data_IF_121317081968
#
_entry.id   IF_121317081968
#
_cell.length_a   1.000
_cell.length_b   1.000
_cell.length_c   1.000
_cell.angle_alpha   90.00
_cell.angle_beta   90.00
_cell.angle_gamma   90.00
#
_symmetry.space_group_name_H-M   'P 1'
#
loop_
_entity.id
_entity.type
_entity.pdbx_description
1 polymer ?
#
# COMPACT_ATOMS: atom_id res chain seq x y z
N UNK A 1 2.35 -16.63 13.28
CA UNK A 1 0.85 -15.79 13.76
C UNK A 1 -0.29 -16.62 12.95
N UNK A 2 -1.30 -17.14 12.93
CA UNK A 2 -2.71 -17.62 11.84
C UNK A 2 -3.08 -16.57 11.26
N UNK A 3 -3.50 -16.72 10.21
CA UNK A 3 -4.18 -15.46 9.21
C UNK A 3 -5.13 -14.84 9.82
N UNK A 4 -6.04 -15.43 11.22
CA UNK A 4 -7.43 -15.43 11.67
C UNK A 4 -6.70 -14.00 12.94
N UNK A 5 -5.96 -14.02 13.48
CA UNK A 5 -5.34 -13.06 14.40
C UNK A 5 -4.91 -12.36 13.72
N UNK A 6 -3.95 -12.63 12.66
CA UNK A 6 -3.35 -11.33 11.56
C UNK A 6 -4.93 -10.17 11.00
N UNK A 7 -5.42 -10.87 10.88
CA UNK A 7 -7.16 -10.10 10.18
C UNK A 7 -7.48 -9.24 11.32
N UNK A 8 -7.70 -9.93 12.42
CA UNK A 8 -8.64 -9.18 13.87
C UNK A 8 -7.94 -8.35 14.43
N UNK A 9 -6.23 -8.34 14.46
CA UNK A 9 -5.33 -7.32 14.87
C UNK A 9 -5.37 -6.28 13.87
N UNK A 10 -5.19 -6.68 12.72
CA UNK A 10 -5.37 -4.96 11.75
C UNK A 10 -6.56 -4.59 11.55
N UNK A 11 -7.52 -5.48 11.85
CA UNK A 11 -9.38 -4.62 11.64
C UNK A 11 -9.63 -4.03 12.80
N UNK A 12 -9.12 -4.58 13.97
CA UNK A 12 -9.37 -3.59 15.28
C UNK A 12 -8.22 -2.91 15.58
N UNK A 13 -7.13 -2.78 15.01
CA UNK A 13 -6.00 -1.87 14.42
C UNK A 13 -6.40 -0.32 14.13
N UNK A 14 -7.03 -0.54 12.45
CA UNK A 14 -7.51 0.49 12.27
C UNK A 14 -8.63 1.09 12.51
N UNK A 15 -10.09 0.71 12.90
CA UNK A 15 -10.76 0.89 13.30
C UNK A 15 -10.55 1.92 14.59
N UNK A 16 -9.49 1.59 15.20
CA UNK A 16 -9.46 2.16 16.61
C UNK A 16 -8.34 3.44 16.15
N UNK A 17 -7.86 3.74 15.01
CA UNK A 17 -7.18 4.76 14.31
C UNK A 17 -8.03 5.39 13.94
N UNK A 18 -9.02 5.00 13.39
CA UNK A 18 -9.98 6.01 12.67
C UNK A 18 -10.95 6.78 13.71
N UNK A 19 -11.38 5.86 14.78
CA UNK A 19 -12.60 6.27 15.36
C UNK A 19 -11.81 7.00 16.45
N UNK A 20 -10.53 7.43 17.41
CA UNK A 20 -9.91 8.22 17.82
C UNK A 20 -9.57 10.06 17.02
N UNK A 21 -9.96 9.47 15.65
CA UNK A 21 -9.07 10.96 15.16
C UNK A 21 -7.83 11.18 14.82
N UNK A 22 -7.07 10.38 15.28
CA UNK A 22 -5.37 10.36 15.37
C UNK A 22 -4.93 10.93 14.26
N UNK A 23 -4.58 11.46 13.95
CA UNK A 23 -3.28 11.92 12.91
C UNK A 23 -1.93 10.81 12.50
N UNK A 24 -2.64 9.84 11.66
CA UNK A 24 -1.01 9.01 11.26
C UNK A 24 -0.88 9.05 9.87
N UNK A 25 0.18 8.99 9.44
CA UNK A 25 0.87 9.36 8.38
C UNK A 25 0.78 8.33 7.56
N UNK A 26 -0.08 8.79 6.48
CA UNK A 26 -0.53 7.98 5.09
C UNK A 26 0.10 8.07 4.23
N UNK A 27 0.53 7.72 3.16
CA UNK A 27 1.19 7.32 2.01
C UNK A 27 -0.20 7.40 1.35
N UNK A 28 -0.77 8.41 0.37
CA UNK A 28 -1.60 8.83 -0.58
C UNK A 28 -1.14 9.57 -2.10
N UNK A 29 -1.68 8.92 -2.82
CA UNK A 29 -1.49 9.28 -4.69
C UNK A 29 -1.68 10.97 -4.70
N UNK A 30 -0.78 11.92 -5.55
CA UNK A 30 0.18 11.52 -6.26
C UNK A 30 1.52 10.49 -5.50
N UNK A 31 1.55 10.90 -4.33
CA UNK A 31 2.93 10.05 -3.70
C UNK A 31 2.81 8.57 -3.09
N UNK A 32 4.30 7.52 -4.09
CA UNK A 32 3.99 6.38 -3.85
C UNK A 32 4.92 5.76 -2.55
N UNK A 33 5.02 6.69 -1.88
CA UNK A 33 6.25 6.36 -0.91
C UNK A 33 6.64 7.94 0.06
N UNK A 34 6.61 7.33 1.29
CA UNK A 34 7.09 8.88 2.25
C UNK A 34 8.20 9.36 1.44
N UNK A 35 8.46 10.81 1.72
CA UNK A 35 9.53 11.92 1.15
C UNK A 35 10.31 11.14 -0.35
N UNK A 36 9.68 10.61 -1.49
CA UNK A 36 10.16 10.10 -2.60
C UNK A 36 10.23 11.23 -3.34
N UNK A 37 11.63 11.72 -4.11
CA UNK A 37 11.90 12.77 -4.96
C UNK A 37 11.07 13.19 -6.13
N UNK A 38 10.27 12.04 -6.43
CA UNK A 38 9.24 12.03 -7.77
C UNK A 38 7.85 11.56 -7.17
N UNK A 39 6.66 11.61 -7.58
CA UNK A 39 5.69 11.78 -7.57
C UNK A 39 4.75 11.07 -8.85
N UNK A 40 3.70 10.69 -8.55
CA UNK A 40 3.04 9.98 -9.94
C UNK A 40 2.86 11.39 -11.09
N UNK A 41 2.98 12.45 -10.67
CA UNK A 41 2.82 13.72 -11.72
C UNK A 41 4.00 14.13 -12.74
N UNK A 42 5.27 12.94 -12.40
CA UNK A 42 6.34 13.33 -12.66
C UNK A 42 7.04 12.14 -13.36
N UNK A 43 6.35 10.80 -12.32
CA UNK A 43 6.47 9.59 -12.87
C UNK A 43 5.81 8.98 -13.89
N UNK A 44 4.12 9.35 -13.94
CA UNK A 44 3.71 9.10 -14.78
C UNK A 44 3.28 7.68 -15.34
N UNK A 45 3.11 6.70 -14.32
CA UNK A 45 3.15 5.43 -14.24
C UNK A 45 1.58 4.94 -14.55
N UNK A 46 0.81 5.53 -14.14
CA UNK A 46 -0.65 5.39 -14.57
C UNK A 46 -1.03 6.73 -15.71
N UNK A 47 -0.46 6.23 -17.08
CA UNK A 47 -0.22 7.39 -17.88
C UNK A 47 -1.85 7.48 -18.67
N UNK A 48 -2.40 6.31 -18.51
CA UNK A 48 -4.03 6.13 -19.00
C UNK A 48 -4.86 5.94 -18.04
N UNK A 49 -5.06 7.29 -17.34
CA UNK A 49 -6.16 7.48 -16.22
C UNK A 49 -7.30 8.05 -16.59
N UNK A 50 -7.59 8.84 -17.76
CA UNK A 50 -8.47 9.75 -17.85
C UNK A 50 -9.41 8.69 -18.30
N UNK A 51 -10.67 8.19 -17.77
CA UNK A 51 -12.06 7.12 -18.40
C UNK A 51 -11.48 5.77 -17.69
N UNK A 52 -10.38 5.46 -17.05
CA UNK A 52 -9.87 4.31 -16.60
C UNK A 52 -10.96 3.81 -14.98
N UNK A 53 -11.09 2.59 -15.05
CA UNK A 53 -11.67 2.09 -14.45
C UNK A 53 -10.71 1.63 -13.13
N UNK A 54 -10.92 1.90 -12.03
CA UNK A 54 -9.31 1.87 -10.92
C UNK A 54 -10.41 1.19 -9.81
N UNK A 55 -9.53 -0.14 -9.10
CA UNK A 55 -9.46 -0.61 -7.72
C UNK A 55 -8.46 -0.24 -6.57
N UNK A 56 -8.65 0.68 -5.74
CA UNK A 56 -8.25 0.49 -4.68
C UNK A 56 -8.14 -0.77 -3.38
N UNK A 57 -6.67 -1.34 -2.96
CA UNK A 57 -6.61 -2.60 -2.09
C UNK A 57 -5.69 -1.86 -0.91
N UNK A 58 -6.88 -1.65 0.05
CA UNK A 58 -6.29 -1.12 1.11
C UNK A 58 -6.50 0.42 0.92
N UNK A 59 -8.05 0.86 0.97
CA UNK A 59 -8.15 2.13 0.14
C UNK A 59 -8.44 3.33 0.82
N UNK A 60 -8.40 2.92 1.97
CA UNK A 60 -8.72 3.59 3.40
C UNK A 60 -10.27 4.53 3.19
N UNK A 61 -10.27 5.85 3.42
CA UNK A 61 -10.66 6.93 3.30
C UNK A 61 -10.89 7.32 2.01
N UNK A 62 -10.75 6.93 0.73
CA UNK A 62 -10.30 7.18 -0.50
C UNK A 62 -9.57 7.97 -1.27
N UNK A 63 -8.67 8.60 -0.61
CA UNK A 63 -7.79 9.60 -1.14
C UNK A 63 -6.73 9.47 -1.94
N UNK A 64 -6.60 8.15 -2.19
CA UNK A 64 -5.85 7.69 -3.51
C UNK A 64 -6.66 7.48 -4.73
N UNK A 65 -8.23 7.14 -4.21
CA UNK A 65 -9.11 7.67 -5.44
C UNK A 65 -9.50 8.91 -5.50
N UNK A 66 -9.62 9.20 -4.84
CA UNK A 66 -9.84 11.07 -5.13
C UNK A 66 -9.04 12.16 -6.36
N UNK A 67 -7.74 11.41 -5.75
CA UNK A 67 -6.81 11.98 -6.75
C UNK A 67 -6.94 11.51 -8.24
N UNK A 68 -7.04 9.91 -8.21
CA UNK A 68 -7.11 9.56 -9.22
C UNK A 68 -8.62 9.84 -10.22
N UNK A 69 -9.79 10.05 -9.77
CA UNK A 69 -10.90 10.48 -9.98
C UNK A 69 -10.56 11.90 -10.35
N UNK A 70 -10.19 12.91 -10.26
CA UNK A 70 -10.14 14.19 -10.16
C UNK A 70 -9.11 14.08 -11.28
N UNK A 71 -8.24 12.87 -11.53
CA UNK A 71 -7.64 13.20 -12.96
C UNK A 71 -8.43 12.17 -14.14
N UNK A 72 -9.61 11.95 -13.91
CA UNK A 72 -10.79 11.45 -14.90
C UNK A 72 -10.50 10.02 -15.03
N UNK A 73 -10.51 9.42 -13.77
CA UNK A 73 -11.15 7.85 -13.82
C UNK A 73 -12.56 8.16 -13.89
N UNK A 74 -12.65 7.08 -14.50
CA UNK A 74 -14.51 6.97 -14.78
C UNK A 74 -14.96 6.58 -13.73
N UNK A 75 -14.24 5.23 -12.60
CA UNK A 75 -15.31 4.65 -12.14
C UNK A 75 -14.08 4.33 -11.06
N UNK A 76 -14.69 4.23 -9.37
CA UNK A 76 -13.34 4.11 -8.70
C UNK A 76 -13.75 2.90 -7.97
N UNK A 77 -13.39 1.75 -7.14
CA UNK A 77 -13.66 0.99 -6.16
C UNK A 77 -12.88 0.77 -4.95
N UNK A 78 -13.12 0.35 -4.26
CA UNK A 78 -11.99 0.15 -2.72
C UNK A 78 -12.77 -0.46 -1.99
N UNK A 79 -11.54 -1.50 -1.60
CA UNK A 79 -11.40 -3.02 -0.89
C UNK A 79 -10.87 -1.89 0.81
N UNK A 80 -11.38 -2.06 1.67
CA UNK A 80 -10.51 -2.00 2.83
C UNK A 80 -11.16 -2.59 4.46
N UNK A 81 -10.05 -3.45 5.60
CA UNK A 81 -10.53 -3.76 6.42
C UNK A 81 -11.35 -3.35 7.53
N UNK A 82 -11.06 -2.05 7.13
CA UNK A 82 -11.44 -1.45 8.70
C UNK A 82 -12.92 -1.01 7.92
N UNK A 83 -13.90 -1.15 8.42
CA UNK A 83 -15.66 -0.48 8.23
C UNK A 83 -15.62 0.93 8.56
N UNK A 84 -14.77 1.60 9.72
CA UNK A 84 -14.70 3.15 9.95
C UNK A 84 -14.04 3.79 8.61
N UNK A 85 -13.06 3.08 8.07
CA UNK A 85 -12.86 3.85 6.59
C UNK A 85 -13.73 3.56 5.34
N UNK A 86 -13.79 2.61 5.18
CA UNK A 86 -14.93 2.11 4.34
C UNK A 86 -16.46 2.93 4.09
N UNK A 87 -16.80 3.62 6.03
CA UNK A 87 -17.77 4.72 5.87
C UNK A 87 -17.54 5.78 5.68
N UNK A 88 -16.08 6.29 6.01
CA UNK A 88 -16.09 7.86 5.36
C UNK A 88 -15.79 7.68 3.83
N UNK A 89 -14.98 6.97 3.19
CA UNK A 89 -14.82 6.47 2.08
C UNK A 89 -16.06 6.89 1.32
N UNK A 90 -16.89 6.10 2.04
CA UNK A 90 -18.54 6.53 0.86
C UNK A 90 -19.39 7.29 1.52
N UNK A 91 -18.79 8.27 2.34
CA UNK A 91 -18.78 9.50 2.47
C UNK A 91 -18.30 10.63 1.61
N UNK A 92 -17.66 10.28 1.25
CA UNK A 92 -16.76 10.83 0.35
C UNK A 92 -17.20 11.23 -0.90
N UNK A 93 -17.44 9.74 -1.51
CA UNK A 93 -17.86 9.22 -2.58
C UNK A 93 -19.70 8.85 -2.92
N UNK A 94 -20.48 9.82 -2.34
CA UNK A 94 -21.68 9.18 -2.77
C UNK A 94 -22.44 8.45 -4.02
N UNK A 95 -21.56 9.04 -5.00
CA UNK A 95 -22.22 8.34 -6.02
C UNK A 95 -21.33 7.21 -6.74
N UNK A 96 -20.37 6.58 -6.17
CA UNK A 96 -19.63 5.50 -5.98
C UNK A 96 -19.91 4.59 -4.51
N UNK A 97 -21.10 4.82 -3.59
CA UNK A 97 -21.20 4.38 -2.35
C UNK A 97 -21.20 2.95 -2.35
N UNK A 98 -21.31 1.92 -3.34
CA UNK A 98 -21.70 0.75 -3.09
C UNK A 98 -20.68 -0.14 -3.86
N UNK A 99 -19.35 0.46 -4.20
CA UNK A 99 -18.43 0.33 -4.93
C UNK A 99 -17.01 0.24 -3.68
N UNK A 100 -17.62 0.25 -2.66
CA UNK A 100 -16.46 0.66 -1.44
C UNK A 100 -16.80 -0.61 -0.15
N UNK A 101 -16.46 -1.28 -0.08
CA UNK A 101 -16.54 -3.33 0.51
C UNK A 101 -15.64 -3.04 1.36
N UNK A 102 -16.10 -3.44 2.53
CA UNK A 102 -15.43 -3.90 3.82
C UNK A 102 -14.87 -5.29 3.86
N UNK A 103 -13.49 -5.73 3.23
CA UNK A 103 -12.71 -7.16 3.27
C UNK A 103 -11.66 -6.94 3.32
N UNK A 104 -10.80 -7.81 3.56
CA UNK A 104 -9.29 -8.24 3.28
C UNK A 104 -9.34 -8.25 2.29
N UNK A 105 -7.50 -7.97 1.41
CA UNK A 105 -7.56 -7.35 0.27
C UNK A 105 -7.25 -9.20 -0.28
N UNK A 106 -7.17 -10.21 0.46
CA UNK A 106 -6.91 -11.35 0.25
C UNK A 106 -8.22 -12.30 0.42
N UNK A 107 -9.27 -11.69 0.25
CA UNK A 107 -10.46 -12.74 0.16
C UNK A 107 -10.90 -12.20 -1.39
N UNK A 108 -11.71 -13.46 -1.56
CA UNK A 108 -12.84 -12.87 -2.64
C UNK A 108 -13.86 -12.41 -2.64
N UNK A 109 -14.09 -10.91 -3.22
CA UNK A 109 -15.15 -10.29 -2.86
C UNK A 109 -16.20 -10.09 -3.97
N UNK A 110 -17.31 -10.21 -4.07
CA UNK A 110 -18.79 -10.48 -5.44
C UNK A 110 -18.50 -8.82 -6.43
N UNK A 111 -17.13 -8.76 -6.92
CA UNK A 111 -17.11 -7.41 -7.81
C UNK A 111 -16.48 -7.97 -9.31
N UNK A 112 -16.78 -7.12 -10.33
CA UNK A 112 -16.28 -7.60 -12.18
C UNK A 112 -15.30 -8.34 -12.14
N UNK A 113 -14.85 -9.56 -12.90
CA UNK A 113 -14.02 -10.15 -13.11
C UNK A 113 -13.56 -9.15 -14.70
N UNK A 114 -11.86 -9.43 -14.76
CA UNK A 114 -11.41 -8.44 -15.99
C UNK A 114 -11.85 -7.29 -16.40
N UNK A 115 -12.20 -6.31 -15.28
CA UNK A 115 -12.77 -5.23 -15.12
C UNK A 115 -11.76 -3.86 -15.22
N UNK A 116 -11.14 -4.13 -14.31
CA UNK A 116 -10.08 -3.01 -13.82
C UNK A 116 -9.06 -2.75 -14.62
N UNK A 117 -9.01 -1.28 -14.87
CA UNK A 117 -7.35 -0.86 -15.82
C UNK A 117 -6.01 -0.68 -15.00
N UNK A 118 -6.80 -0.27 -13.80
CA UNK A 118 -5.84 -0.53 -12.65
C UNK A 118 -5.99 -0.79 -11.57
N UNK A 119 -5.36 -1.74 -10.88
CA UNK A 119 -5.68 -1.84 -9.16
C UNK A 119 -3.94 -1.57 -8.65
N UNK A 120 -4.28 -0.40 -7.57
CA UNK A 120 -3.35 0.13 -6.84
C UNK A 120 -3.17 -0.68 -5.07
N UNK A 121 -2.26 -0.60 -4.72
CA UNK A 121 -2.32 -1.16 -3.29
C UNK A 121 -0.89 -0.05 -2.84
N UNK A 122 -1.15 0.96 -2.24
CA UNK A 122 -0.28 2.01 -1.67
C UNK A 122 -0.43 2.23 -0.13
N UNK A 123 0.97 1.65 -0.07
CA UNK A 123 1.93 1.48 1.32
C UNK A 123 0.36 0.57 1.97
N UNK A 124 0.14 -0.30 1.47
CA UNK A 124 -1.15 -1.36 2.21
C UNK A 124 -1.09 -2.55 1.84
N UNK A 125 -0.10 -3.43 0.70
CA UNK A 125 0.01 -4.53 0.43
C UNK A 125 0.75 -5.43 1.45
N UNK A 126 1.85 -4.78 2.67
CA UNK A 126 2.12 -5.20 3.97
C UNK A 126 0.85 -5.85 5.20
N UNK A 127 -0.11 -5.32 4.60
CA UNK A 127 -1.29 -5.37 5.66
C UNK A 127 -1.54 -6.69 4.98
N UNK A 128 -1.57 -7.38 4.42
CA UNK A 128 -1.93 -8.94 3.55
C UNK A 128 -1.85 -10.01 4.30
N UNK A 129 -2.40 -10.57 5.08
CA UNK A 129 -2.53 -12.22 5.80
C UNK A 129 -2.13 -13.18 4.81
N UNK A 130 -2.37 -13.07 3.67
CA UNK A 130 -1.89 -14.07 2.44
C UNK A 130 -1.80 -13.73 1.06
N UNK A 131 -0.13 -13.62 0.73
CA UNK A 131 0.09 -12.47 -0.31
C UNK A 131 -0.33 -13.40 -1.72
N UNK A 132 -0.32 -14.65 -1.48
CA UNK A 132 -0.45 -15.53 -3.12
C UNK A 132 -1.77 -15.08 -3.38
N UNK A 133 -3.15 -15.15 -1.95
CA UNK A 133 -4.23 -14.87 -2.46
C UNK A 133 -5.02 -13.60 -3.02
N UNK A 134 -3.83 -12.55 -2.70
CA UNK A 134 -4.09 -11.01 -2.65
C UNK A 134 -3.29 -10.91 -4.44
N UNK A 135 -2.32 -11.60 -5.01
CA UNK A 135 -2.29 -11.40 -6.24
C UNK A 135 -3.23 -12.52 -7.41
N UNK A 136 -3.59 -13.56 -6.39
CA UNK A 136 -4.91 -14.29 -7.50
C UNK A 136 -5.81 -13.91 -7.93
N UNK A 137 -6.09 -12.74 -6.78
CA UNK A 137 -7.60 -11.93 -6.69
C UNK A 137 -7.70 -11.19 -7.53
N UNK A 138 -6.44 -10.23 -7.21
CA UNK A 138 -6.18 -9.17 -8.06
C UNK A 138 -5.99 -9.43 -9.65
N UNK A 139 -5.12 -10.95 -9.93
CA UNK A 139 -5.37 -10.76 -11.38
C UNK A 139 -6.58 -11.17 -11.84
N UNK A 140 -7.87 -11.84 -11.05
CA UNK A 140 -9.24 -12.17 -11.18
C UNK A 140 -9.88 -11.11 -11.78
N UNK A 141 -9.51 -9.93 -11.12
CA UNK A 141 -10.31 -8.40 -11.25
C UNK A 141 -9.51 -7.58 -12.15
N UNK A 142 -8.52 -8.04 -12.62
CA UNK A 142 -7.60 -7.05 -13.62
C UNK A 142 -8.46 -7.38 -15.30
N UNK A 143 -8.17 -6.35 -15.99
CA UNK A 143 -8.79 -6.79 -16.98
C UNK A 143 -7.35 -6.43 -17.80
N UNK A 144 -7.37 -7.52 -19.01
CA UNK A 144 -6.05 -8.15 -20.17
C UNK A 144 -4.95 -6.65 -20.08
N UNK A 145 -3.93 -6.48 -19.97
CA UNK A 145 -3.51 -5.29 -20.27
C UNK A 145 -3.40 -4.47 -19.38
N UNK A 146 -4.49 -4.47 -18.25
CA UNK A 146 -4.19 -3.73 -17.58
C UNK A 146 -3.00 -3.73 -16.04
N UNK A 147 -3.04 -2.69 -15.49
CA UNK A 147 -1.45 -2.58 -14.47
C UNK A 147 -1.86 -2.89 -12.95
N UNK A 148 -1.11 -3.98 -12.34
CA UNK A 148 -1.33 -3.98 -10.62
C UNK A 148 -0.29 -3.06 -9.94
N UNK A 149 -0.41 -2.39 -9.78
CA UNK A 149 0.63 -1.04 -8.75
C UNK A 149 1.16 -1.37 -7.56
N UNK A 150 1.78 -1.76 -6.84
CA UNK A 150 2.00 -2.17 -5.42
C UNK A 150 3.23 -0.90 -5.13
N UNK A 151 3.37 -0.56 -4.17
CA UNK A 151 4.21 0.29 -3.70
C UNK A 151 3.82 -0.10 -1.81
N UNK A 152 5.17 -0.42 -1.10
CA UNK A 152 5.96 -0.77 0.39
C UNK A 152 7.07 0.26 0.65
N UNK A 153 7.59 -0.24 1.52
CA UNK A 153 8.47 0.18 2.50
C UNK A 153 9.63 -0.71 1.97
N UNK A 154 10.87 -0.21 1.48
CA UNK A 154 11.73 -1.17 0.79
C UNK A 154 12.36 -2.15 1.68
N UNK A 155 12.33 -3.33 1.59
CA UNK A 155 13.02 -4.47 2.13
C UNK A 155 14.28 -3.70 2.87
N UNK A 156 15.28 -3.93 2.36
CA UNK A 156 16.74 -3.66 2.84
C UNK A 156 16.75 -2.26 3.49
N UNK A 157 15.51 -1.42 3.53
CA UNK A 157 15.25 0.07 4.25
C UNK A 157 14.61 -0.60 5.62
N UNK A 158 13.86 -1.65 5.61
CA UNK A 158 13.26 -1.95 6.70
C UNK A 158 14.03 -2.88 7.54
N UNK A 159 15.66 -3.24 7.61
CA UNK A 159 16.37 -3.76 7.44
C UNK A 159 17.71 -3.08 8.46
N UNK A 160 17.25 -1.56 8.17
CA UNK A 160 18.64 -0.72 8.48
C UNK A 160 17.97 -0.57 10.40
N UNK A 161 19.09 0.17 11.00
CA UNK A 161 18.61 0.96 12.08
C UNK A 161 19.76 1.89 12.32
N UNK A 162 19.93 2.60 13.37
CA UNK A 162 20.85 3.77 13.39
C UNK A 162 21.33 3.56 15.34
N UNK A 163 22.38 2.88 15.14
CA UNK A 163 22.87 3.07 17.09
C UNK A 163 24.07 3.79 17.03
N UNK A 164 24.62 4.08 17.59
CA UNK A 164 25.68 5.36 17.83
C UNK A 164 26.21 6.35 16.76
N UNK A 165 25.02 7.04 15.71
CA UNK A 165 24.76 7.94 15.15
C UNK A 165 25.46 7.26 13.49
N UNK A 166 25.62 5.85 13.33
CA UNK A 166 25.92 5.17 11.99
C UNK A 166 24.68 4.12 11.64
N UNK A 167 24.50 3.88 10.31
CA UNK A 167 24.03 2.90 10.29
C UNK A 167 24.28 1.39 10.34
N UNK A 168 23.37 0.81 10.68
CA UNK A 168 23.58 -0.61 11.15
C UNK A 168 22.31 -1.26 10.67
N UNK A 169 22.58 -2.34 10.11
CA UNK A 169 22.12 -3.65 10.05
C UNK A 169 21.49 -4.15 11.00
N UNK A 170 20.16 -4.14 11.43
CA UNK A 170 19.79 -4.64 12.63
C UNK A 170 18.81 -5.51 12.75
N UNK A 171 17.95 -6.24 11.57
CA UNK A 171 16.76 -7.04 10.77
C UNK A 171 17.79 -8.20 9.38
N UNK A 172 17.61 -9.17 9.67
CA UNK A 172 17.71 -10.17 8.76
C UNK A 172 17.12 -9.92 7.90
N UNK A 173 17.42 -9.39 6.21
CA UNK A 173 16.47 -9.43 4.70
C UNK A 173 16.02 -10.49 4.52
N UNK A 174 16.14 -11.87 4.75
CA UNK A 174 15.82 -13.03 4.83
C UNK A 174 14.66 -13.19 5.85
N UNK A 175 14.13 -12.52 6.96
CA UNK A 175 13.09 -12.59 7.63
C UNK A 175 12.02 -11.78 7.55
N UNK A 176 11.42 -12.88 6.75
CA UNK A 176 9.61 -12.72 6.33
C UNK A 176 8.69 -12.80 7.67
N UNK A 177 8.88 -12.76 8.63
CA UNK A 177 7.40 -13.15 9.55
C UNK A 177 7.22 -11.89 9.85
N UNK A 178 5.90 -12.21 10.57
CA UNK A 178 4.52 -10.84 10.86
C UNK A 178 5.41 -10.74 11.93
N UNK A 179 5.29 -8.88 11.74
CA UNK A 179 5.82 -8.56 13.17
C UNK A 179 4.73 -7.63 13.60
N UNK A 180 4.85 -7.29 15.20
CA UNK A 180 3.41 -6.63 15.48
C UNK A 180 4.45 -5.15 15.56
N UNK A 181 3.66 -4.14 14.92
CA UNK A 181 4.09 -2.83 14.74
C UNK A 181 3.29 -1.74 15.64
N UNK A 182 3.35 -0.83 16.50
CA UNK A 182 2.57 -0.22 17.24
C UNK A 182 2.62 1.27 16.79
N UNK A 183 1.36 1.53 16.73
CA UNK A 183 1.17 3.30 15.74
C UNK A 183 0.30 4.27 16.99
N UNK A 184 0.54 5.28 16.34
CA UNK A 184 0.01 6.49 17.24
C UNK A 184 0.79 6.76 18.63
N UNK A 185 -0.15 7.87 19.29
CA UNK A 185 -0.13 7.59 21.03
C UNK A 185 -1.05 6.67 21.64
N UNK A 186 -2.09 6.29 21.10
CA UNK A 186 -2.48 5.21 22.03
C UNK A 186 -2.76 3.89 22.30
N UNK A 187 -0.62 3.35 21.26
CA UNK A 187 -0.08 2.44 21.01
C UNK A 187 -0.65 0.99 20.48
N UNK A 188 -2.02 1.67 19.36
CA UNK A 188 -2.26 1.08 18.34
C UNK A 188 -1.46 0.02 18.00
N UNK A 189 -1.93 -1.48 17.93
CA UNK A 189 -1.07 -2.90 17.80
C UNK A 189 -1.83 -2.75 16.21
N UNK A 190 -0.90 -3.15 15.00
CA UNK A 190 -0.96 -3.41 13.29
C UNK A 190 -0.26 -4.48 13.25
N UNK A 191 -0.10 -5.41 13.09
CA UNK A 191 -0.01 -6.75 11.82
C UNK A 191 0.50 -6.20 10.62
N UNK A 192 2.42 -6.32 10.57
CA UNK A 192 2.86 -6.03 8.82
C UNK A 192 3.56 -7.45 8.70
N UNK A 193 3.58 -7.60 7.15
CA UNK A 193 4.56 -7.86 6.44
C UNK A 193 5.77 -7.59 6.08
N UNK A 194 6.91 -7.72 6.74
CA UNK A 194 7.95 -7.72 5.55
C UNK A 194 8.59 -8.48 4.32
N UNK A 195 8.74 -8.63 3.34
CA UNK A 195 8.53 -9.18 1.82
C UNK A 195 9.68 -8.67 1.17
N UNK A 196 11.00 -10.05 1.17
CA UNK A 196 11.84 -9.64 0.15
C UNK A 196 10.98 -9.78 -1.46
N UNK A 197 12.09 -8.83 -2.10
CA UNK A 197 11.98 -8.47 -3.45
C UNK A 197 11.38 -9.85 -4.73
N UNK A 198 12.25 -10.77 -4.20
CA UNK A 198 11.74 -12.23 -4.41
C UNK A 198 10.90 -12.87 -4.20
N UNK A 199 10.33 -12.67 -3.58
CA UNK A 199 9.36 -13.09 -2.91
C UNK A 199 7.89 -12.39 -3.51
N UNK A 200 7.89 -11.36 -3.77
CA UNK A 200 7.25 -10.40 -4.19
C UNK A 200 7.27 -10.71 -5.87
N UNK A 201 8.19 -11.03 -6.63
CA UNK A 201 7.92 -11.23 -8.14
C UNK A 201 7.90 -12.63 -8.24
N UNK A 202 8.08 -13.44 -7.38
CA UNK A 202 7.43 -14.91 -7.61
C UNK A 202 5.75 -15.10 -7.34
N UNK A 203 5.59 -14.17 -6.58
CA UNK A 203 4.16 -14.70 -6.46
C UNK A 203 3.31 -14.10 -7.18
N UNK A 204 4.02 -12.95 -7.78
CA UNK A 204 3.23 -12.27 -9.08
C UNK A 204 3.27 -13.57 -10.21
N UNK A 205 4.50 -13.80 -10.70
CA UNK A 205 4.90 -14.60 -11.93
C UNK A 205 3.56 -15.62 -11.74
N UNK A 206 3.95 -16.88 -10.74
CA UNK A 206 3.06 -17.64 -10.19
C UNK A 206 1.48 -17.46 -10.36
N UNK A 207 0.97 -16.49 -9.81
CA UNK A 207 -0.97 -15.91 -9.84
C UNK A 207 -0.15 -15.43 -12.03
N UNK A 208 0.00 -15.60 -12.62
CA UNK A 208 0.39 -15.26 -13.91
C UNK A 208 0.62 -13.47 -14.39
N UNK A 209 1.44 -12.58 -13.30
CA UNK A 209 1.47 -11.49 -13.70
C UNK A 209 3.08 -11.77 -13.98
N UNK A 210 3.47 -10.85 -15.22
CA UNK A 210 4.78 -10.27 -15.62
C UNK A 210 4.87 -8.95 -14.68
N UNK A 211 6.57 -8.38 -14.50
CA UNK A 211 6.85 -6.97 -14.20
C UNK A 211 7.12 -6.45 -15.53
N UNK A 212 6.25 -5.44 -15.36
CA UNK A 212 6.55 -4.36 -16.44
C UNK A 212 7.47 -3.23 -16.08
N UNK A 213 7.36 -2.66 -14.51
CA UNK A 213 8.64 -1.69 -14.58
C UNK A 213 8.35 -2.29 -12.62
N UNK A 214 10.07 -1.78 -11.99
CA UNK A 214 10.38 -1.65 -10.71
C UNK A 214 11.08 -0.13 -10.72
N UNK A 215 10.56 1.02 -9.54
CA UNK A 215 10.98 1.68 -9.35
C UNK A 215 11.44 1.72 -8.04
N UNK A 216 12.74 2.23 -7.69
CA UNK A 216 13.59 2.41 -6.80
C UNK A 216 13.90 3.93 -6.74
N UNK A 217 13.33 5.27 -5.84
CA UNK A 217 13.23 6.24 -5.90
C UNK A 217 14.50 6.69 -5.05
N UNK A 218 14.76 8.14 -5.18
CA UNK A 218 15.71 8.74 -4.26
C UNK A 218 14.86 9.21 -3.58
N UNK A 219 15.10 9.38 -2.02
CA UNK A 219 14.44 9.97 -1.03
C UNK A 219 15.13 11.35 -0.71
N UNK A 220 13.98 12.37 -0.45
CA UNK A 220 14.10 13.79 -0.19
C UNK A 220 13.91 13.78 1.06
N UNK A 221 14.49 13.30 2.41
CA UNK A 221 13.89 13.91 3.75
C UNK A 221 14.43 15.36 4.09
N UNK A 222 13.73 15.92 3.85
CA UNK A 222 14.00 17.85 4.44
C UNK A 222 14.19 17.83 6.09
N UNK A 223 14.89 18.59 6.76
CA UNK A 223 15.49 18.64 8.03
C UNK A 223 14.38 18.46 8.58
N UNK A 224 13.25 18.97 8.20
CA UNK A 224 11.88 19.50 9.06
C UNK A 224 10.49 19.59 8.17
N UNK A 225 9.70 18.50 8.51
CA UNK A 225 8.86 18.52 7.72
C UNK A 225 7.77 18.55 8.38
N UNK A 226 7.02 19.39 9.15
CA UNK A 226 6.29 19.87 10.00
C UNK A 226 6.81 19.64 11.92
N UNK A 227 7.57 19.33 11.81
CA UNK A 227 7.87 18.95 13.77
C UNK A 227 7.34 17.31 13.52
N UNK A 228 7.27 16.31 12.66
CA UNK A 228 7.05 15.30 12.31
C UNK A 228 8.48 14.59 12.90
N UNK A 229 9.28 14.27 13.98
CA UNK A 229 10.54 13.38 13.66
C UNK A 229 10.36 11.64 13.82
N UNK A 230 9.83 11.00 12.65
CA UNK A 230 9.89 9.87 12.36
C UNK A 230 11.16 9.29 13.66
N UNK A 231 10.80 8.35 14.17
CA UNK A 231 11.96 7.34 14.46
C UNK A 231 12.35 6.05 13.55
N UNK A 232 11.23 6.10 12.04
CA UNK A 232 11.06 4.88 11.29
C UNK A 232 12.04 5.60 10.00
N UNK A 233 11.87 7.27 9.61
CA UNK A 233 11.71 7.47 8.69
C UNK A 233 13.31 8.60 8.82
N UNK A 234 14.02 7.83 8.37
CA UNK A 234 15.93 8.89 9.13
C UNK A 234 16.24 9.29 7.63
N UNK A 235 16.59 10.54 7.47
CA UNK A 235 17.74 10.58 6.46
C UNK A 235 19.33 10.18 6.77
N UNK A 236 19.44 9.67 7.49
CA UNK A 236 20.72 9.03 7.74
C UNK A 236 20.90 7.66 6.65
N UNK A 237 19.46 6.94 7.10
CA UNK A 237 18.77 5.38 6.33
C UNK A 237 18.86 5.54 4.85
N UNK A 238 18.11 7.01 4.64
CA UNK A 238 18.23 7.35 3.15
C UNK A 238 18.83 7.84 2.02
N UNK A 239 20.42 8.08 3.01
CA UNK A 239 21.25 8.64 1.99
C UNK A 239 22.00 7.62 0.49
N UNK A 240 21.85 6.29 1.21
CA UNK A 240 22.12 5.31 0.31
C UNK A 240 21.06 3.93 0.16
N UNK A 241 20.06 4.00 0.39
CA UNK A 241 19.53 3.03 0.45
C UNK A 241 17.89 3.84 -0.04
N UNK A 242 17.14 3.32 -0.78
CA UNK A 242 15.68 3.43 -0.93
C UNK A 242 14.69 3.07 -0.17
N UNK A 243 13.80 4.02 0.43
CA UNK A 243 13.16 4.01 1.50
C UNK A 243 11.28 2.95 1.25
N UNK A 244 11.54 2.71 -0.43
CA UNK A 244 10.19 2.70 -0.56
C UNK A 244 10.28 1.89 -2.29
N UNK A 245 9.51 0.71 -2.43
CA UNK A 245 9.89 0.04 -3.58
C UNK A 245 8.57 0.47 -4.36
N UNK A 246 8.41 0.23 -6.01
CA UNK A 246 6.88 0.52 -6.27
C UNK A 246 7.31 -0.41 -7.57
N UNK A 247 6.33 -1.63 -7.25
CA UNK A 247 6.37 -2.65 -8.10
C UNK A 247 4.75 -2.21 -9.51
N UNK A 248 5.26 -2.55 -10.57
CA UNK A 248 4.37 -2.18 -11.60
C UNK A 248 4.54 -3.41 -12.95
N UNK A 249 3.15 -4.23 -11.88
CA UNK A 249 2.79 -5.79 -13.01
C UNK A 249 2.02 -5.38 -13.71
N UNK A 250 1.72 -6.59 -14.67
CA UNK A 250 0.74 -6.46 -15.67
C UNK A 250 0.04 -7.71 -15.99
N UNK A 251 -0.84 -7.82 -16.54
CA UNK A 251 -2.17 -9.00 -16.81
C UNK A 251 -1.71 -8.76 -18.34
N UNK A 252 -1.60 -9.87 -19.17
CA UNK A 252 -1.29 -10.32 -20.54
C UNK A 252 -3.24 -10.65 -21.06
#
# INVERSE_FOLDING_TARGET
>A
MNKKDFIEINKNGWNTLIINNKPFSNTILPEYGPFLKRNENEMNIMNNINGAKVLDLGCGEGESLEYLFNKGAKEIWGLDISKEQIKKAKIRFPQFKDNFLVSPMEEEVNIPNNYFDYIISIFSIGYTSDLNSTFKYSYKYLANGGKFIISWTHPFYYCLDIADDKVVINKSYFNEESEIITKGPDKVNLVQNNMMISTVLNTASDNGFYLDKLYEEETILKDDVNGYKSTFWRKEKTVNCPSTIIFVFKKH
#
